data_IF_123526322951
#
_entry.id   IF_123526322951
#
_cell.length_a   1.000
_cell.length_b   1.000
_cell.length_c   1.000
_cell.angle_alpha   90.00
_cell.angle_beta   90.00
_cell.angle_gamma   90.00
#
_symmetry.space_group_name_H-M   'P 1'
#
loop_
_entity.id
_entity.type
_entity.pdbx_description
1 polymer ?
#
# COMPACT_ATOMS: atom_id res chain seq x y z
N UNK A 1 -18.09 -29.75 -12.97
CA UNK A 1 -17.97 -28.54 -12.88
C UNK A 1 -17.06 -28.75 -11.27
N UNK A 2 -16.28 -27.53 -10.96
CA UNK A 2 -15.46 -27.77 -9.87
C UNK A 2 -16.96 -26.83 -9.37
N UNK A 3 -17.04 -27.22 -7.88
CA UNK A 3 -17.45 -26.35 -6.74
C UNK A 3 -16.58 -25.51 -6.50
N UNK A 4 -17.37 -24.01 -6.57
CA UNK A 4 -16.64 -22.90 -5.95
C UNK A 4 -15.68 -22.91 -5.46
N UNK A 5 -14.08 -22.65 -4.87
CA UNK A 5 -13.59 -22.30 -3.81
C UNK A 5 -14.43 -21.58 -2.79
N UNK A 6 -15.22 -21.75 -1.66
CA UNK A 6 -15.33 -20.36 -0.67
C UNK A 6 -14.67 -19.18 -1.05
N UNK A 7 -14.77 -18.31 -1.19
CA UNK A 7 -14.36 -17.13 -1.24
C UNK A 7 -14.54 -16.58 0.48
N UNK A 8 -14.70 -17.05 1.33
CA UNK A 8 -15.32 -16.88 2.62
C UNK A 8 -14.37 -18.00 3.33
N UNK A 9 -12.90 -17.37 3.31
CA UNK A 9 -11.99 -18.28 4.40
C UNK A 9 -12.90 -18.14 5.99
N UNK A 10 -13.97 -19.05 6.74
CA UNK A 10 -14.26 -18.17 7.85
C UNK A 10 -13.34 -17.83 9.00
N UNK A 11 -13.10 -16.83 8.81
CA UNK A 11 -12.25 -16.05 9.90
C UNK A 11 -12.42 -16.78 11.01
N UNK A 12 -12.01 -17.88 11.86
CA UNK A 12 -11.55 -18.74 12.62
C UNK A 12 -11.51 -18.12 14.09
N UNK A 13 -13.22 -17.69 14.06
CA UNK A 13 -13.51 -17.35 15.67
C UNK A 13 -13.07 -17.25 16.90
N UNK A 14 -12.59 -18.07 16.76
CA UNK A 14 -11.44 -18.98 17.85
C UNK A 14 -10.18 -18.23 17.65
N UNK A 15 -9.33 -17.72 17.16
CA UNK A 15 -8.20 -17.60 17.05
C UNK A 15 -8.17 -15.71 17.07
N UNK A 16 -9.44 -15.22 16.94
CA UNK A 16 -9.42 -13.47 17.11
C UNK A 16 -10.12 -12.92 18.90
N UNK A 17 -8.24 -12.62 18.39
CA UNK A 17 -7.94 -12.06 20.09
C UNK A 17 -8.62 -10.77 20.40
N UNK A 18 -9.51 -10.13 21.12
CA UNK A 18 -9.38 -9.04 21.20
C UNK A 18 -8.76 -8.47 22.05
N UNK A 19 -8.04 -7.06 21.81
CA UNK A 19 -6.88 -6.29 22.58
C UNK A 19 -7.88 -5.15 22.70
N UNK A 20 -6.94 -4.62 23.83
CA UNK A 20 -7.52 -3.33 24.41
C UNK A 20 -6.59 -2.62 23.64
N UNK A 21 -7.64 -1.33 22.88
CA UNK A 21 -6.34 -0.15 21.95
C UNK A 21 -4.90 0.19 22.65
N UNK A 22 -4.47 0.19 21.73
CA UNK A 22 -3.36 1.08 21.80
C UNK A 22 -3.25 2.56 22.64
N UNK A 23 -2.22 2.79 23.73
CA UNK A 23 -2.43 3.78 23.94
C UNK A 23 -1.81 4.80 23.88
N UNK A 24 -0.62 4.87 22.45
CA UNK A 24 0.03 5.61 21.66
C UNK A 24 0.17 4.80 20.30
N UNK A 25 0.11 5.62 19.16
CA UNK A 25 0.41 4.88 17.97
C UNK A 25 1.98 5.58 17.69
N UNK A 26 2.84 5.02 16.32
CA UNK A 26 4.27 5.17 16.03
C UNK A 26 5.41 5.00 17.54
N UNK A 27 6.15 5.61 17.17
CA UNK A 27 7.13 5.94 18.82
C UNK A 27 8.04 4.97 18.14
N UNK A 28 9.05 4.67 19.66
CA UNK A 28 9.22 3.13 19.68
C UNK A 28 9.40 2.06 18.64
N UNK A 29 7.80 1.54 19.07
CA UNK A 29 7.73 0.28 18.34
C UNK A 29 7.72 0.32 17.04
N UNK A 30 7.06 1.54 16.31
CA UNK A 30 7.53 1.48 14.89
C UNK A 30 8.86 1.66 14.68
N UNK A 31 9.84 2.24 15.04
CA UNK A 31 11.28 1.89 15.01
C UNK A 31 11.43 0.69 14.63
N UNK A 32 11.11 -0.07 15.86
CA UNK A 32 11.86 -1.73 16.12
C UNK A 32 10.78 -2.53 14.78
N UNK A 33 9.52 -1.91 14.72
CA UNK A 33 8.54 -2.68 13.68
C UNK A 33 9.34 -2.51 12.24
N UNK A 34 9.60 -1.43 12.03
CA UNK A 34 10.64 -1.07 11.04
C UNK A 34 11.82 -1.85 10.31
N UNK A 35 12.56 -2.00 11.57
CA UNK A 35 14.31 -2.71 11.61
C UNK A 35 13.46 -3.88 11.60
N UNK A 36 12.69 -4.62 12.47
CA UNK A 36 12.38 -6.28 12.10
C UNK A 36 12.72 -6.86 10.77
N UNK A 37 11.33 -5.51 9.90
CA UNK A 37 10.48 -6.10 8.83
C UNK A 37 11.76 -6.48 7.77
N UNK A 38 12.40 -5.04 7.76
CA UNK A 38 13.08 -4.73 6.26
C UNK A 38 14.53 -5.29 7.28
N UNK A 39 15.25 -5.72 8.04
CA UNK A 39 16.12 -6.56 8.43
C UNK A 39 15.79 -8.36 8.18
N UNK A 40 14.66 -8.54 8.53
CA UNK A 40 14.35 -10.00 8.07
C UNK A 40 13.81 -10.11 6.90
N UNK A 41 13.68 -9.37 5.61
CA UNK A 41 13.10 -9.23 4.33
C UNK A 41 14.35 -9.18 3.30
N UNK A 42 14.96 -7.83 3.67
CA UNK A 42 15.94 -7.75 2.85
C UNK A 42 17.83 -8.05 3.38
N UNK A 43 17.94 -8.30 4.84
CA UNK A 43 19.12 -8.31 5.22
C UNK A 43 20.17 -7.08 5.74
N UNK A 44 21.14 -6.84 6.23
CA UNK A 44 21.26 -5.39 7.03
C UNK A 44 21.86 -4.39 6.07
N UNK A 45 22.81 -4.80 5.00
CA UNK A 45 23.03 -4.01 3.93
C UNK A 45 22.08 -3.42 3.22
N UNK A 46 21.19 -4.45 2.61
CA UNK A 46 20.08 -3.79 1.91
C UNK A 46 19.13 -2.64 2.30
N UNK A 47 18.93 -3.34 3.52
CA UNK A 47 17.59 -2.39 4.25
C UNK A 47 18.45 -0.93 4.60
N UNK A 48 19.53 -1.02 5.17
CA UNK A 48 20.04 0.44 5.18
C UNK A 48 20.34 1.52 4.06
N UNK A 49 20.75 0.41 2.84
CA UNK A 49 20.71 1.29 1.85
C UNK A 49 19.50 1.31 0.62
N UNK A 50 18.36 0.48 1.05
CA UNK A 50 16.87 0.82 0.57
C UNK A 50 16.39 1.99 1.07
N UNK A 51 16.40 1.96 3.01
CA UNK A 51 15.67 2.64 3.16
C UNK A 51 16.06 4.11 3.43
N UNK A 52 17.44 4.59 2.45
CA UNK A 52 17.80 5.58 2.85
C UNK A 52 17.75 6.48 1.71
N UNK A 53 17.20 5.58 0.47
CA UNK A 53 16.78 5.56 -0.70
C UNK A 53 15.08 6.13 -1.05
N UNK A 54 14.80 5.81 0.21
CA UNK A 54 13.08 5.89 0.15
C UNK A 54 12.53 7.45 0.12
N UNK A 55 11.77 8.17 -0.68
CA UNK A 55 11.61 9.46 -1.05
C UNK A 55 12.51 10.41 -1.00
N UNK A 56 13.90 10.19 -1.78
CA UNK A 56 14.96 10.77 -1.64
C UNK A 56 14.89 11.43 -3.02
N UNK A 57 15.71 12.62 -3.52
CA UNK A 57 15.89 12.98 -4.50
C UNK A 57 16.21 11.98 -5.34
N UNK A 58 17.28 11.33 -5.34
CA UNK A 58 18.16 10.24 -6.08
C UNK A 58 18.07 9.13 -5.46
N UNK A 59 16.58 8.41 -5.09
CA UNK A 59 16.09 7.72 -4.83
C UNK A 59 14.48 7.22 -5.49
N UNK A 60 13.97 6.79 -4.73
CA UNK A 60 12.64 6.06 -5.25
C UNK A 60 11.56 6.33 -4.66
N UNK A 61 10.26 7.13 -4.71
CA UNK A 61 9.11 7.07 -4.13
C UNK A 61 8.25 5.63 -3.44
N UNK A 62 8.18 6.14 -2.16
CA UNK A 62 7.06 4.82 -1.43
C UNK A 62 6.05 4.32 -1.93
N UNK A 63 6.23 3.14 -2.36
CA UNK A 63 4.51 2.44 -2.91
C UNK A 63 3.40 2.66 -2.12
N UNK A 64 3.90 3.32 -0.90
CA UNK A 64 2.29 3.39 0.18
C UNK A 64 1.61 4.23 -0.23
N UNK A 65 1.71 5.16 0.28
CA UNK A 65 0.80 6.60 0.01
C UNK A 65 1.56 7.70 -0.93
N UNK A 66 0.78 8.38 -1.21
CA UNK A 66 0.93 9.66 -2.09
C UNK A 66 1.39 10.96 -1.11
N UNK A 67 1.81 10.79 -0.44
CA UNK A 67 1.85 12.08 0.64
C UNK A 67 3.40 12.64 -0.02
N UNK A 68 3.42 14.03 -0.36
CA UNK A 68 4.27 14.74 -1.01
C UNK A 68 5.56 14.81 -0.26
N UNK A 69 6.51 15.00 -0.40
CA UNK A 69 8.26 15.50 -0.26
C UNK A 69 8.33 16.36 0.20
N UNK A 70 8.97 16.77 1.45
CA UNK A 70 9.42 18.32 1.44
C UNK A 70 10.67 18.81 0.94
N UNK A 71 10.49 19.74 0.66
CA UNK A 71 12.23 20.26 -0.18
C UNK A 71 13.17 19.98 0.43
N UNK A 72 13.44 20.31 1.78
CA UNK A 72 14.48 19.50 2.87
C UNK A 72 14.17 18.46 3.37
N UNK A 73 15.01 17.07 2.82
CA UNK A 73 14.55 15.56 3.52
C UNK A 73 15.33 15.50 4.11
N UNK A 74 15.15 14.92 5.08
CA UNK A 74 16.16 13.93 6.19
C UNK A 74 16.67 12.78 5.72
N UNK A 75 17.94 12.20 6.36
CA UNK A 75 18.46 10.84 5.56
C UNK A 75 17.54 9.60 5.75
N UNK A 76 16.17 9.68 6.52
CA UNK A 76 14.88 8.82 6.83
C UNK A 76 13.50 9.07 6.32
N UNK A 77 13.23 9.25 5.08
CA UNK A 77 11.81 9.60 4.82
C UNK A 77 10.92 8.75 4.31
N UNK A 78 10.56 8.31 5.52
CA UNK A 78 9.82 6.79 5.35
C UNK A 78 8.83 6.72 6.72
N UNK A 79 7.67 6.40 6.73
CA UNK A 79 7.18 5.58 8.35
C UNK A 79 6.90 4.30 8.03
N UNK A 80 6.42 3.92 8.99
CA UNK A 80 6.48 2.11 9.35
C UNK A 80 5.45 1.70 8.07
N UNK A 81 4.56 1.86 7.67
CA UNK A 81 3.66 1.43 6.75
C UNK A 81 4.56 1.53 5.56
N UNK A 82 5.52 2.22 5.03
CA UNK A 82 6.94 2.41 4.24
C UNK A 82 7.78 1.34 3.89
N UNK A 83 8.23 1.66 5.23
CA UNK A 83 9.68 0.52 5.51
C UNK A 83 8.92 -1.34 5.53
N UNK A 84 7.76 -1.20 5.48
CA UNK A 84 7.02 -2.53 5.75
C UNK A 84 6.61 -3.10 4.13
N UNK A 85 6.23 -1.82 3.21
CA UNK A 85 5.87 -1.85 2.01
C UNK A 85 7.01 -2.44 1.12
N UNK A 86 8.07 -1.16 1.22
CA UNK A 86 9.36 -1.54 0.33
C UNK A 86 10.33 -2.86 0.69
N UNK A 87 9.99 -3.61 2.28
CA UNK A 87 10.67 -4.53 2.62
C UNK A 87 10.06 -5.52 2.04
N UNK A 88 8.53 -5.46 1.69
CA UNK A 88 7.54 -6.63 1.05
C UNK A 88 8.30 -6.40 -1.00
N UNK A 89 8.30 -5.60 -1.00
CA UNK A 89 8.99 -5.61 -2.53
C UNK A 89 10.54 -6.12 -2.73
N UNK A 90 11.04 -5.51 -1.65
CA UNK A 90 12.39 -6.44 -2.07
C UNK A 90 12.68 -7.21 -1.28
N UNK A 91 11.66 -7.93 -1.18
CA UNK A 91 12.28 -9.39 -0.20
C UNK A 91 12.57 -10.23 -1.28
N UNK A 92 14.08 -11.42 -0.52
CA UNK A 92 14.54 -12.10 -1.32
C UNK A 92 14.11 -13.72 -1.07
N UNK A 93 12.75 -13.83 -0.50
CA UNK A 93 11.59 -15.12 -0.55
C UNK A 93 10.75 -15.34 -1.85
N UNK A 94 11.07 -16.68 -2.56
CA UNK A 94 10.91 -16.84 -3.71
C UNK A 94 9.47 -17.67 -3.53
N UNK A 95 8.50 -17.14 -4.22
CA UNK A 95 7.43 -18.71 -4.61
C UNK A 95 7.93 -19.29 -6.28
N UNK A 96 7.71 -20.53 -6.61
CA UNK A 96 7.58 -20.79 -7.77
C UNK A 96 7.19 -22.52 -7.71
N UNK A 97 7.88 -22.74 -8.42
CA UNK A 97 7.74 -24.49 -8.82
C UNK A 97 7.73 -25.92 -7.28
N UNK A 98 8.66 -25.48 -6.63
CA UNK A 98 8.89 -26.38 -5.20
C UNK A 98 7.81 -25.53 -4.25
N UNK A 99 6.98 -24.71 -3.98
CA UNK A 99 6.38 -23.87 -3.41
C UNK A 99 5.00 -24.73 -3.74
N UNK A 100 4.57 -24.39 -4.71
CA UNK A 100 3.01 -25.21 -5.81
C UNK A 100 2.96 -26.53 -5.52
N UNK A 101 4.34 -27.23 -5.71
CA UNK A 101 4.39 -28.28 -5.70
C UNK A 101 3.65 -29.17 -4.10
N UNK A 102 4.15 -28.49 -3.19
CA UNK A 102 4.09 -28.40 -2.15
C UNK A 102 2.66 -28.66 -1.25
N UNK A 103 2.20 -27.40 -1.53
CA UNK A 103 1.16 -26.98 -1.09
C UNK A 103 0.06 -26.43 -2.09
N UNK A 104 -1.20 -27.51 -2.03
CA UNK A 104 -2.34 -27.36 -2.95
C UNK A 104 -3.09 -26.44 -2.31
N UNK A 105 -3.79 -26.04 -3.98
CA UNK A 105 -5.46 -25.06 -3.31
C UNK A 105 -5.74 -24.91 -2.21
N UNK A 106 -6.18 -26.28 -1.75
CA UNK A 106 -6.86 -26.54 -0.26
C UNK A 106 -6.43 -26.04 0.76
N UNK A 107 -4.59 -26.45 0.41
CA UNK A 107 -4.11 -26.15 1.73
C UNK A 107 -3.93 -24.15 2.04
N UNK A 108 -3.48 -23.73 0.77
CA UNK A 108 -3.51 -22.26 0.65
C UNK A 108 -4.63 -21.63 0.89
N UNK A 109 -5.88 -21.76 0.22
CA UNK A 109 -7.16 -21.29 0.81
C UNK A 109 -7.09 -21.10 2.48
N UNK A 110 -6.95 -22.07 2.80
CA UNK A 110 -6.77 -22.49 4.19
C UNK A 110 -5.90 -21.46 5.64
N UNK A 111 -5.07 -20.73 4.90
CA UNK A 111 -4.05 -20.01 5.17
C UNK A 111 -4.25 -18.72 5.17
N UNK A 112 -3.78 -17.91 6.00
CA UNK A 112 -4.71 -16.09 6.43
C UNK A 112 -3.53 -15.41 5.15
N UNK A 113 -3.98 -14.41 4.76
CA UNK A 113 -3.50 -13.27 4.23
C UNK A 113 -2.07 -12.96 4.36
N UNK A 114 -1.84 -12.89 5.80
CA UNK A 114 -0.62 -12.48 6.28
C UNK A 114 0.54 -13.55 6.05
N UNK A 115 -0.37 -14.88 6.37
CA UNK A 115 0.95 -16.18 5.82
C UNK A 115 1.10 -16.03 4.33
N UNK A 116 0.54 -15.42 3.79
CA UNK A 116 0.52 -15.80 2.29
C UNK A 116 1.32 -15.05 1.50
N UNK A 117 1.50 -13.28 2.29
CA UNK A 117 1.79 -12.60 1.59
C UNK A 117 3.66 -12.31 2.21
N UNK A 118 3.89 -13.36 3.51
CA UNK A 118 5.12 -13.42 3.83
C UNK A 118 6.16 -14.87 3.12
N UNK A 119 5.69 -15.53 2.25
CA UNK A 119 5.98 -16.66 1.46
C UNK A 119 6.83 -15.92 0.30
N UNK A 120 6.58 -15.24 -0.05
CA UNK A 120 7.43 -14.37 -1.08
C UNK A 120 6.98 -13.92 -2.51
N UNK A 121 7.74 -13.64 -3.36
CA UNK A 121 7.07 -13.04 -4.41
C UNK A 121 7.18 -14.45 -5.74
N UNK A 122 6.27 -14.48 -6.52
CA UNK A 122 6.08 -15.21 -7.56
C UNK A 122 7.24 -14.88 -8.57
N UNK A 123 7.74 -15.63 -9.30
CA UNK A 123 9.04 -15.92 -9.65
C UNK A 123 8.88 -16.07 -11.37
N UNK A 124 7.51 -16.97 -11.53
CA UNK A 124 7.04 -17.86 -13.08
C UNK A 124 6.02 -17.82 -12.93
N UNK A 125 5.17 -17.81 -14.21
CA UNK A 125 4.10 -18.05 -14.37
C UNK A 125 3.29 -19.51 -13.97
N UNK A 126 2.26 -19.37 -13.26
CA UNK A 126 1.62 -20.87 -13.04
C UNK A 126 0.49 -20.56 -13.53
N UNK A 127 0.37 -22.07 -13.54
CA UNK A 127 -0.87 -21.97 -14.10
C UNK A 127 -1.88 -23.68 -13.46
N UNK A 128 -2.86 -23.45 -13.52
CA UNK A 128 -3.56 -24.43 -12.74
C UNK A 128 -5.11 -25.19 -13.90
N UNK A 129 -3.87 -26.67 -13.80
CA UNK A 129 -5.03 -27.15 -14.69
C UNK A 129 -6.74 -27.60 -14.43
N UNK A 130 -7.43 -28.22 -15.29
CA UNK A 130 -8.63 -28.01 -14.67
C UNK A 130 -8.89 -29.23 -13.38
N UNK A 131 -8.46 -30.65 -13.13
CA UNK A 131 -8.60 -31.59 -12.85
C UNK A 131 -7.14 -31.42 -11.72
N UNK A 132 -6.38 -30.78 -11.66
CA UNK A 132 -5.21 -30.07 -10.57
C UNK A 132 -5.72 -29.87 -9.40
N UNK A 133 -5.19 -30.29 -8.52
CA UNK A 133 -5.52 -29.28 -7.07
C UNK A 133 -3.75 -28.31 -7.01
N UNK A 134 -2.79 -28.30 -7.14
CA UNK A 134 -1.43 -27.73 -7.35
C UNK A 134 -1.03 -26.92 -8.46
N UNK A 135 -0.62 -26.23 -8.51
CA UNK A 135 -0.30 -24.85 -9.51
C UNK A 135 0.77 -25.58 -10.33
N UNK A 136 0.82 -25.68 -11.45
CA UNK A 136 2.31 -25.43 -12.45
C UNK A 136 3.02 -24.78 -13.16
N UNK A 137 4.08 -24.92 -13.43
CA UNK A 137 4.75 -23.53 -13.75
C UNK A 137 4.58 -23.50 -14.87
N UNK A 138 4.73 -22.46 -16.11
CA UNK A 138 4.49 -22.87 -17.50
C UNK A 138 5.32 -21.65 -18.31
N UNK A 139 5.94 -21.83 -19.34
CA UNK A 139 6.63 -20.79 -20.07
C UNK A 139 5.88 -19.74 -19.92
N UNK A 140 6.71 -18.53 -20.41
CA UNK A 140 5.87 -16.72 -20.83
C UNK A 140 4.83 -17.28 -21.53
N UNK A 141 5.60 -17.96 -23.18
CA UNK A 141 4.91 -17.93 -24.53
C UNK A 141 3.38 -18.81 -23.95
N UNK A 142 3.49 -19.88 -23.90
CA UNK A 142 2.57 -20.66 -23.00
C UNK A 142 1.41 -19.78 -22.26
N UNK A 143 1.86 -19.12 -21.16
CA UNK A 143 1.45 -17.92 -20.84
C UNK A 143 0.53 -17.04 -21.91
N UNK A 144 0.99 -16.52 -23.15
CA UNK A 144 0.24 -15.57 -23.74
C UNK A 144 -0.28 -16.08 -24.48
N UNK A 145 -0.19 -17.42 -24.99
CA UNK A 145 -0.77 -17.96 -26.12
C UNK A 145 -2.42 -18.43 -25.31
N UNK A 146 -1.90 -19.23 -24.14
CA UNK A 146 -3.17 -18.98 -22.95
C UNK A 146 -4.29 -17.87 -22.76
N UNK A 147 -3.57 -16.76 -22.34
CA UNK A 147 -4.17 -15.50 -22.39
C UNK A 147 -4.80 -15.06 -23.95
N UNK A 148 -3.85 -14.94 -24.99
CA UNK A 148 -4.82 -14.64 -26.30
C UNK A 148 -5.87 -15.47 -26.79
N UNK A 149 -5.77 -16.77 -26.35
CA UNK A 149 -6.35 -17.64 -27.17
C UNK A 149 -8.02 -17.75 -26.35
N UNK A 150 -8.01 -17.54 -25.02
CA UNK A 150 -9.18 -17.01 -24.11
C UNK A 150 -9.63 -15.78 -24.86
N UNK A 151 -8.93 -14.24 -24.48
CA UNK A 151 -9.36 -13.15 -25.23
C UNK A 151 -10.33 -13.14 -26.60
N UNK A 152 -9.81 -13.93 -27.42
CA UNK A 152 -10.47 -14.48 -28.66
C UNK A 152 -11.72 -15.08 -28.84
N UNK A 153 -11.17 -16.06 -28.31
CA UNK A 153 -12.68 -16.68 -27.59
C UNK A 153 -13.96 -15.47 -27.29
N UNK A 154 -13.86 -14.75 -27.22
CA UNK A 154 -15.06 -13.58 -26.31
C UNK A 154 -15.66 -13.35 -27.39
N UNK A 155 -17.02 -13.09 -27.53
CA UNK A 155 -18.11 -13.05 -28.25
C UNK A 155 -17.88 -11.51 -28.67
N UNK A 156 -17.15 -10.56 -27.76
CA UNK A 156 -16.87 -8.94 -28.21
C UNK A 156 -15.79 -8.59 -27.10
N UNK A 157 -15.15 -7.82 -27.48
CA UNK A 157 -13.72 -7.60 -27.15
C UNK A 157 -14.77 -6.51 -25.38
N UNK A 158 -15.84 -6.37 -25.54
CA UNK A 158 -16.36 -5.58 -23.70
C UNK A 158 -16.85 -6.55 -23.31
N UNK A 159 -16.64 -8.17 -23.50
CA UNK A 159 -17.19 -8.44 -22.29
C UNK A 159 -15.60 -9.36 -21.71
N UNK A 160 -14.49 -8.31 -22.12
CA UNK A 160 -13.36 -8.31 -20.92
C UNK A 160 -13.26 -6.87 -20.19
N UNK A 161 -12.86 -7.30 -18.87
CA UNK A 161 -12.92 -6.36 -17.98
C UNK A 161 -10.97 -6.04 -17.83
N UNK A 162 -10.29 -5.23 -17.96
CA UNK A 162 -9.04 -5.18 -17.78
C UNK A 162 -8.76 -4.05 -16.21
N UNK A 163 -8.19 -4.64 -15.28
CA UNK A 163 -7.95 -4.07 -13.99
C UNK A 163 -6.65 -3.57 -13.44
N UNK A 164 -5.90 -2.61 -13.03
CA UNK A 164 -4.74 -2.58 -12.65
C UNK A 164 -4.66 -1.88 -11.40
N UNK A 165 -4.01 -2.04 -10.38
CA UNK A 165 -3.49 -1.11 -9.53
C UNK A 165 -3.05 0.22 -9.13
N UNK A 166 -3.11 1.27 -8.55
CA UNK A 166 -2.25 2.36 -8.53
C UNK A 166 -0.90 2.41 -8.00
N UNK A 167 0.16 1.09 -7.67
CA UNK A 167 1.21 0.46 -7.66
C UNK A 167 1.72 0.06 -8.80
N UNK A 168 0.92 -0.29 -9.97
CA UNK A 168 1.70 -0.11 -11.60
C UNK A 168 2.55 0.98 -11.54
N UNK A 169 3.79 0.48 -12.26
CA UNK A 169 4.08 1.15 -12.83
C UNK A 169 3.90 2.24 -14.05
N UNK A 170 3.91 3.75 -14.54
CA UNK A 170 3.89 4.36 -15.32
C UNK A 170 3.87 3.77 -16.43
N UNK A 171 5.22 3.10 -16.94
CA UNK A 171 5.34 2.11 -18.39
C UNK A 171 4.77 1.22 -18.46
N UNK A 172 4.27 0.27 -17.13
CA UNK A 172 3.52 -0.95 -17.02
C UNK A 172 2.39 -0.05 -17.56
N UNK A 173 1.77 0.83 -16.95
CA UNK A 173 0.11 1.13 -17.20
C UNK A 173 -0.01 1.73 -18.50
N UNK A 174 0.96 2.32 -19.14
CA UNK A 174 0.93 2.67 -20.89
C UNK A 174 0.75 1.93 -21.85
N UNK A 175 1.71 0.42 -21.23
CA UNK A 175 1.50 -0.58 -22.10
C UNK A 175 0.30 -1.16 -22.12
N UNK A 176 -0.10 -1.40 -20.92
CA UNK A 176 -1.32 -2.09 -20.55
C UNK A 176 -2.65 -1.60 -21.21
N UNK A 177 -2.59 -0.49 -20.84
CA UNK A 177 -4.12 0.74 -21.66
C UNK A 177 -3.30 0.40 -23.16
N UNK A 178 -2.53 0.56 -24.30
CA UNK A 178 -1.89 0.48 -25.32
C UNK A 178 -2.66 -1.02 -25.77
N UNK A 179 -2.21 -2.04 -25.09
CA UNK A 179 -2.94 -3.35 -25.43
C UNK A 179 -4.18 -3.81 -25.43
N UNK A 180 -5.04 -2.77 -23.81
CA UNK A 180 -6.20 -3.48 -24.40
C UNK A 180 -7.24 -2.19 -24.99
N UNK A 181 -7.03 -1.28 -25.62
CA UNK A 181 -6.83 -0.40 -26.52
C UNK A 181 -6.90 -1.08 -28.02
N UNK A 182 -5.93 -1.80 -28.07
CA UNK A 182 -5.53 -2.67 -29.35
C UNK A 182 -6.58 -3.71 -29.34
N UNK A 183 -6.70 -4.50 -28.54
CA UNK A 183 -7.90 -5.39 -28.20
C UNK A 183 -8.91 -5.04 -28.61
N UNK A 184 -9.65 -3.55 -28.59
CA UNK A 184 -10.76 -3.35 -29.12
C UNK A 184 -11.56 -3.28 -27.75
N UNK A 185 -11.29 -2.76 -26.69
CA UNK A 185 -12.00 -2.35 -25.80
C UNK A 185 -11.41 -0.82 -24.39
N UNK A 186 -12.45 -0.37 -24.04
CA UNK A 186 -12.30 0.89 -23.17
C UNK A 186 -12.66 0.42 -21.62
N UNK A 187 -12.91 -0.87 -21.45
CA UNK A 187 -13.38 -1.62 -20.25
C UNK A 187 -12.16 -1.60 -19.28
N UNK A 188 -11.28 -0.54 -18.83
CA UNK A 188 -10.46 -0.20 -17.67
C UNK A 188 -10.81 0.94 -16.42
N UNK A 189 -11.53 -0.19 -15.80
CA UNK A 189 -11.62 0.76 -14.20
C UNK A 189 -10.67 0.61 -13.57
N UNK A 190 -10.32 1.51 -12.92
CA UNK A 190 -9.09 1.27 -12.04
C UNK A 190 -9.11 1.74 -10.29
N UNK A 191 -8.29 1.56 -9.46
CA UNK A 191 -8.93 1.94 -7.91
C UNK A 191 -9.04 3.94 -8.34
N UNK A 192 -8.99 4.35 -8.64
CA UNK A 192 -9.52 6.05 -9.15
C UNK A 192 -10.69 6.20 -8.94
N UNK A 193 -10.97 5.02 -9.87
CA UNK A 193 -12.55 5.06 -9.74
C UNK A 193 -13.37 4.77 -8.70
N UNK A 194 -12.88 3.89 -8.02
CA UNK A 194 -13.39 3.62 -6.43
C UNK A 194 -13.00 4.51 -5.27
N UNK A 195 -12.08 5.05 -5.34
CA UNK A 195 -11.06 5.41 -3.88
C UNK A 195 -11.32 7.31 -4.39
N UNK A 196 -10.95 7.93 -5.29
CA UNK A 196 -10.80 9.22 -5.34
C UNK A 196 -11.83 9.80 -6.63
N UNK A 197 -12.70 8.94 -7.25
CA UNK A 197 -13.56 10.17 -8.38
C UNK A 197 -14.37 10.93 -7.50
N UNK A 198 -14.89 10.54 -6.53
CA UNK A 198 -16.34 11.54 -5.58
C UNK A 198 -15.43 12.63 -5.85
N UNK A 199 -14.29 12.47 -5.37
CA UNK A 199 -13.04 13.58 -4.67
C UNK A 199 -12.81 14.59 -5.77
N UNK A 200 -12.59 14.19 -7.09
CA UNK A 200 -11.87 14.64 -8.08
C UNK A 200 -13.76 15.21 -9.23
N UNK A 201 -14.85 15.14 -8.49
CA UNK A 201 -16.16 15.38 -9.30
C UNK A 201 -16.74 16.72 -8.18
N UNK A 202 -16.40 16.37 -6.69
CA UNK A 202 -16.58 17.55 -5.93
C UNK A 202 -15.60 18.88 -6.28
N UNK A 203 -14.46 18.54 -6.15
CA UNK A 203 -13.06 19.53 -6.41
C UNK A 203 -13.64 20.33 -7.64
N UNK A 204 -13.87 19.26 -8.51
CA UNK A 204 -14.04 19.90 -10.26
C UNK A 204 -15.24 21.13 -9.98
N UNK A 205 -16.58 20.90 -9.67
CA UNK A 205 -17.28 21.23 -9.56
C UNK A 205 -17.36 22.35 -8.89
N UNK A 206 -16.11 22.76 -7.84
CA UNK A 206 -16.26 23.60 -6.89
C UNK A 206 -14.74 24.58 -7.19
N UNK A 207 -14.12 24.04 -7.32
CA UNK A 207 -12.46 24.49 -7.42
C UNK A 207 -12.48 24.71 -9.28
N UNK A 208 -13.21 24.12 -10.04
CA UNK A 208 -12.83 24.00 -11.64
C UNK A 208 -11.76 22.74 -12.08
N UNK A 209 -11.13 22.69 -10.95
CA UNK A 209 -9.99 21.39 -11.04
C UNK A 209 -10.36 20.00 -10.09
N UNK A 210 -9.80 19.01 -10.78
CA UNK A 210 -10.21 17.90 -9.84
C UNK A 210 -8.90 17.33 -9.13
N UNK A 211 -8.26 18.40 -8.38
CA UNK A 211 -7.50 18.10 -7.58
C UNK A 211 -7.29 19.27 -6.39
N UNK A 212 -6.25 19.13 -5.33
CA UNK A 212 -5.79 19.48 -4.63
C UNK A 212 -4.89 20.88 -5.22
N UNK A 213 -5.20 22.01 -4.53
CA UNK A 213 -4.45 24.01 -4.99
C UNK A 213 -3.12 23.60 -4.13
N UNK A 214 -3.03 23.14 -3.31
CA UNK A 214 -2.17 23.26 -2.26
C UNK A 214 -1.04 22.72 -2.11
N UNK A 215 0.35 23.27 -1.82
CA UNK A 215 1.25 22.97 -1.43
C UNK A 215 1.81 21.78 0.04
N UNK A 216 2.82 21.64 0.33
CA UNK A 216 2.94 20.96 1.61
C UNK A 216 3.27 22.28 2.43
N UNK A 217 4.31 22.92 1.76
CA UNK A 217 4.65 24.24 2.25
C UNK A 217 3.49 24.88 3.33
N UNK A 218 1.99 24.91 2.25
CA UNK A 218 0.98 25.94 3.15
C UNK A 218 0.63 25.10 4.72
N UNK A 219 1.13 24.09 5.13
CA UNK A 219 0.67 23.86 6.59
C UNK A 219 2.14 24.96 7.03
N UNK A 220 2.88 25.14 6.54
CA UNK A 220 3.76 25.91 7.42
C UNK A 220 3.15 27.43 7.74
N UNK A 221 2.11 27.94 6.94
CA UNK A 221 1.96 29.12 7.25
C UNK A 221 0.37 29.07 7.41
N UNK A 222 -0.34 28.28 8.04
CA UNK A 222 -1.43 27.92 8.52
C UNK A 222 -1.67 27.73 10.15
N UNK A 223 -2.60 29.02 10.60
CA UNK A 223 -2.58 29.05 12.25
C UNK A 223 -3.62 28.11 12.60
N UNK A 224 -4.70 27.86 11.65
CA UNK A 224 -5.36 27.16 11.86
C UNK A 224 -6.01 25.30 11.00
N UNK A 225 -5.51 24.44 11.21
CA UNK A 225 -6.09 23.18 10.44
C UNK A 225 -6.97 22.12 10.79
N UNK A 226 -7.59 22.59 9.87
CA UNK A 226 -9.27 21.03 10.17
C UNK A 226 -8.68 19.32 9.35
N UNK A 227 -8.86 19.00 10.11
CA UNK A 227 -8.89 17.05 9.67
C UNK A 227 -9.97 16.52 10.22
N UNK A 228 -10.53 16.35 9.00
CA UNK A 228 -12.25 16.03 8.73
C UNK A 228 -12.11 14.21 8.40
N UNK A 229 -12.76 13.29 9.12
CA UNK A 229 -12.67 11.72 8.03
C UNK A 229 -11.82 11.34 8.46
N UNK A 230 -10.61 11.88 8.99
CA UNK A 230 -9.20 11.09 8.51
C UNK A 230 -8.59 10.66 9.74
N UNK A 231 -7.46 9.47 9.60
CA UNK A 231 -7.09 9.36 10.42
C UNK A 231 -5.77 9.16 9.91
N UNK A 232 -4.63 10.11 10.12
CA UNK A 232 -3.65 10.39 9.49
C UNK A 232 -1.90 9.65 10.28
N UNK A 233 -2.68 9.22 10.97
CA UNK A 233 -1.42 8.02 11.60
C UNK A 233 -1.47 6.75 11.33
N UNK A 234 -2.28 6.53 10.74
CA UNK A 234 -2.87 5.13 9.98
C UNK A 234 -2.51 5.21 8.54
N UNK A 235 -3.13 6.28 7.62
CA UNK A 235 -3.29 6.58 6.30
C UNK A 235 -2.23 7.03 5.83
N UNK A 236 -1.41 8.24 6.61
CA UNK A 236 -0.78 9.09 6.14
C UNK A 236 0.54 9.50 7.35
N UNK A 237 1.17 8.52 7.54
CA UNK A 237 2.05 9.13 8.85
C UNK A 237 3.03 9.85 8.55
N UNK A 238 3.18 10.32 7.44
CA UNK A 238 4.31 11.43 7.25
C UNK A 238 3.50 12.70 7.31
N UNK A 239 2.25 12.77 6.91
CA UNK A 239 1.31 13.98 7.36
C UNK A 239 1.71 14.36 8.65
N UNK A 240 1.81 13.87 9.71
CA UNK A 240 2.43 14.03 11.29
C UNK A 240 3.39 14.91 11.65
N UNK A 241 4.34 14.36 10.45
CA UNK A 241 5.46 15.44 10.64
C UNK A 241 5.10 17.27 10.27
N UNK A 242 4.07 17.34 9.32
CA UNK A 242 3.57 18.61 8.86
C UNK A 242 2.43 19.33 9.66
N UNK A 243 1.97 18.40 10.55
CA UNK A 243 0.73 18.58 11.57
C UNK A 243 1.71 18.52 12.98
N UNK A 244 2.61 18.06 13.45
CA UNK A 244 3.45 18.80 14.22
C UNK A 244 4.37 19.77 14.46
N UNK A 245 4.48 19.77 13.15
CA UNK A 245 5.97 21.15 13.09
C UNK A 245 4.33 22.69 12.88
N UNK A 246 3.25 21.95 12.40
CA UNK A 246 2.24 23.68 12.77
C UNK A 246 1.97 23.66 13.83
N UNK A 247 1.95 23.00 14.65
CA UNK A 247 1.41 22.64 15.83
C UNK A 247 2.67 23.65 17.16
N UNK A 248 3.74 22.96 16.59
CA UNK A 248 5.23 23.64 17.35
C UNK A 248 5.12 25.47 17.25
N UNK A 249 4.88 25.74 16.01
CA UNK A 249 4.66 26.82 15.47
C UNK A 249 3.70 27.64 16.20
N UNK A 250 2.28 27.02 16.73
CA UNK A 250 1.63 27.53 17.53
C UNK A 250 -0.21 27.08 16.79
N UNK A 251 0.14 26.38 16.10
CA UNK A 251 -1.11 27.01 15.02
C UNK A 251 -2.17 25.94 15.57
N UNK A 252 -3.29 25.79 15.76
CA UNK A 252 -4.34 25.33 16.32
C UNK A 252 -4.41 24.20 14.93
N UNK A 253 -4.87 22.61 15.69
CA UNK A 253 -5.27 21.79 14.98
C UNK A 253 -6.63 21.10 15.53
N UNK A 254 -7.59 20.66 14.53
CA UNK A 254 -8.77 20.32 15.09
C UNK A 254 -9.22 18.99 14.15
N UNK A 255 -9.77 18.29 14.95
CA UNK A 255 -9.98 16.85 14.19
C UNK A 255 -11.70 16.76 14.18
N UNK A 256 -12.36 16.65 13.70
CA UNK A 256 -13.47 16.02 13.09
C UNK A 256 -13.43 14.24 12.29
N UNK A 257 -14.13 13.49 13.79
CA UNK A 257 -13.65 11.93 13.33
C UNK A 257 -14.47 11.26 14.41
N UNK A 258 -15.53 10.37 13.82
CA UNK A 258 -16.58 9.74 14.27
C UNK A 258 -16.03 9.15 15.27
N UNK A 259 -15.02 8.27 15.38
CA UNK A 259 -14.02 7.47 16.62
C UNK A 259 -12.49 7.81 16.71
N UNK A 260 -12.59 7.43 18.22
CA UNK A 260 -11.47 7.93 18.94
C UNK A 260 -9.99 7.49 18.31
N UNK A 261 -9.46 7.53 17.69
CA UNK A 261 -8.40 6.58 17.36
C UNK A 261 -6.84 7.26 17.61
N UNK A 262 -6.05 6.25 18.07
CA UNK A 262 -4.62 6.41 18.46
C UNK A 262 -4.16 7.49 18.00
N UNK A 263 -3.72 7.40 16.47
CA UNK A 263 -3.53 7.74 15.18
C UNK A 263 -3.49 9.17 15.03
N UNK A 264 -4.87 9.76 15.32
CA UNK A 264 -5.05 11.07 15.33
C UNK A 264 -4.84 11.82 16.88
N UNK A 265 -5.16 11.14 18.18
CA UNK A 265 -5.04 11.55 19.27
C UNK A 265 -3.95 11.40 19.94
N UNK A 266 -2.89 10.40 19.80
CA UNK A 266 -2.16 9.92 20.44
C UNK A 266 -0.85 9.36 20.09
N UNK A 267 -0.29 10.26 18.98
CA UNK A 267 0.76 9.79 17.86
C UNK A 267 1.86 10.40 18.80
N UNK A 268 3.34 9.65 18.86
CA UNK A 268 4.67 9.72 18.68
C UNK A 268 5.55 9.73 17.93
N UNK A 269 6.08 10.68 17.84
CA UNK A 269 6.68 11.18 16.61
C UNK A 269 7.97 10.16 16.79
N UNK A 270 8.36 9.75 15.81
CA UNK A 270 9.98 8.80 16.09
C UNK A 270 10.89 9.32 16.10
N UNK A 271 11.19 10.58 15.23
CA UNK A 271 12.24 11.38 15.34
C UNK A 271 12.68 12.07 16.67
N UNK A 272 11.07 12.36 17.15
CA UNK A 272 11.73 13.64 18.59
C UNK A 272 12.10 12.11 19.81
N UNK A 273 12.77 11.49 19.79
CA UNK A 273 13.10 10.49 20.49
C UNK A 273 14.43 10.63 20.03
N UNK A 274 15.15 10.76 18.73
CA UNK A 274 16.35 10.23 18.49
C UNK A 274 16.84 11.61 18.81
N UNK A 275 16.34 12.74 18.76
CA UNK A 275 16.77 14.26 19.31
C UNK A 275 16.88 14.30 20.33
N UNK A 276 16.84 13.35 21.46
CA UNK A 276 16.54 13.61 23.39
C UNK A 276 15.61 14.41 23.68
N UNK A 277 14.65 15.12 22.66
CA UNK A 277 13.12 15.77 23.12
C UNK A 277 11.77 14.66 23.65
N UNK A 278 12.31 14.87 24.77
CA UNK A 278 11.64 13.89 25.55
C UNK A 278 9.95 14.31 25.50
N UNK A 279 9.59 15.27 24.98
CA UNK A 279 8.68 15.91 25.19
C UNK A 279 7.78 15.37 24.29
N UNK A 280 6.53 14.58 24.41
CA UNK A 280 5.17 14.14 23.00
C UNK A 280 4.54 15.23 23.07
N UNK A 281 4.31 15.87 21.97
CA UNK A 281 3.45 16.33 21.30
C UNK A 281 2.16 15.75 21.07
N UNK A 282 0.96 16.26 22.10
CA UNK A 282 -0.17 16.02 21.97
C UNK A 282 -0.85 16.48 20.57
N UNK A 283 -1.69 16.01 19.64
CA UNK A 283 -1.97 16.89 18.52
C UNK A 283 -3.14 17.53 18.97
N UNK A 284 -3.97 16.95 19.97
CA UNK A 284 -5.28 17.16 20.13
C UNK A 284 -4.79 18.03 21.64
#
# INVERSE_FOLDING_TARGET
MRKPVPHNVPLDKNSLRLKKPKKQAAGIPAVVSSGIHSLKKMGVANSVRTLRMVNQKNGFDCPGCAWPDPEHRTSFEFCENGAKAVADEATKAKVGKSFFSKYSIQELSSKSDFWLNNQGRLIEPMYLERDSNHYRPISWSEAFSKISDKLNSLPSPNNAVFYTSGRTSNEAAFLYQAFIRSFGTNNLPDCSNMCHESSGKGLGSTIGIGKGTVKLDDFNHSDLILVIGQNPGTNHPRMLTALRDAKKRGAKIIHINPLPEAGLERFKHPQDYMKLNLKSTKLS
#
